data_IF_706487006517
#
_entry.id   IF_706487006517
#
_cell.length_a   1.000
_cell.length_b   1.000
_cell.length_c   1.000
_cell.angle_alpha   90.00
_cell.angle_beta   90.00
_cell.angle_gamma   90.00
#
_symmetry.space_group_name_H-M   'P 1'
#
loop_
_entity.id
_entity.type
_entity.pdbx_description
1 polymer ?
#
# COMPACT_ATOMS: atom_id res chain seq x y z
N UNK A 1 -14.56 -30.04 -7.73
CA UNK A 1 -14.62 -29.29 -8.43
C UNK A 1 -13.96 -28.24 -8.12
N UNK A 2 -12.92 -27.74 -8.00
CA UNK A 2 -12.80 -26.22 -6.89
C UNK A 2 -13.60 -24.82 -7.50
N UNK A 3 -14.18 -24.73 -6.54
CA UNK A 3 -15.23 -23.61 -6.86
C UNK A 3 -14.00 -21.98 -7.24
N UNK A 4 -13.90 -21.92 -8.77
CA UNK A 4 -13.19 -20.99 -8.81
C UNK A 4 -14.22 -19.45 -8.51
N UNK A 5 -13.71 -18.33 -8.23
CA UNK A 5 -14.37 -17.27 -7.85
C UNK A 5 -13.43 -16.30 -9.07
N UNK A 6 -14.74 -15.74 -10.24
CA UNK A 6 -14.98 -14.93 -11.54
C UNK A 6 -14.75 -13.39 -10.79
N UNK A 7 -13.36 -13.05 -11.52
CA UNK A 7 -13.92 -11.34 -10.94
C UNK A 7 -13.68 -10.41 -12.25
N UNK A 8 -15.01 -9.38 -12.34
CA UNK A 8 -14.69 -8.70 -13.52
C UNK A 8 -13.59 -7.52 -12.97
N UNK A 9 -11.96 -7.43 -13.72
CA UNK A 9 -11.38 -6.73 -13.46
C UNK A 9 -11.45 -5.07 -14.16
N UNK A 10 -12.80 -4.87 -15.04
CA UNK A 10 -13.40 -3.45 -15.23
C UNK A 10 -14.20 -2.66 -13.89
N UNK A 11 -14.68 -3.70 -13.03
CA UNK A 11 -15.28 -3.04 -11.62
C UNK A 11 -14.43 -2.13 -11.08
N UNK A 12 -15.45 -0.96 -11.06
CA UNK A 12 -15.16 0.19 -9.73
C UNK A 12 -13.82 1.07 -10.70
N UNK A 13 -12.95 1.43 -10.29
CA UNK A 13 -11.62 2.23 -11.34
C UNK A 13 -11.12 0.91 -12.47
N UNK A 14 -11.41 -0.19 -12.16
CA UNK A 14 -10.81 -1.09 -13.15
C UNK A 14 -9.07 -1.05 -13.39
N UNK A 15 -8.49 -0.67 -11.94
CA UNK A 15 -7.17 -1.15 -12.04
C UNK A 15 -6.45 -1.83 -11.25
N UNK A 16 -5.23 -1.55 -11.49
CA UNK A 16 -4.80 -3.07 -10.21
C UNK A 16 -4.62 -3.27 -9.06
N UNK A 17 -4.98 -2.66 -8.66
CA UNK A 17 -5.98 -3.34 -7.23
C UNK A 17 -6.47 -4.63 -6.83
N UNK A 18 -8.03 -4.80 -7.76
CA UNK A 18 -8.44 -5.62 -8.23
C UNK A 18 -7.68 -6.74 -8.31
N UNK A 19 -6.33 -7.09 -8.90
CA UNK A 19 -5.64 -7.97 -9.20
C UNK A 19 -4.79 -8.17 -8.11
N UNK A 20 -4.07 -7.50 -7.33
CA UNK A 20 -3.63 -7.73 -6.36
C UNK A 20 -4.35 -7.99 -5.07
N UNK A 21 -5.58 -7.73 -4.75
CA UNK A 21 -6.15 -8.02 -3.89
C UNK A 21 -6.56 -9.86 -4.03
N UNK A 22 -7.12 -9.96 -5.17
CA UNK A 22 -7.82 -10.97 -5.67
C UNK A 22 -6.33 -12.04 -5.71
N UNK A 23 -4.96 -11.58 -5.86
CA UNK A 23 -4.26 -12.37 -5.50
C UNK A 23 -4.34 -13.09 -4.32
N UNK A 24 -4.09 -11.98 -3.05
CA UNK A 24 -3.84 -12.21 -2.26
C UNK A 24 -4.90 -13.07 -1.52
N UNK A 25 -6.03 -12.71 -1.78
CA UNK A 25 -7.35 -13.45 -1.24
C UNK A 25 -7.43 -14.99 -1.71
N UNK A 26 -7.12 -15.24 -2.39
CA UNK A 26 -7.08 -16.89 -3.69
C UNK A 26 -5.57 -17.40 -2.40
N UNK A 27 -4.72 -16.89 -2.32
CA UNK A 27 -3.76 -17.63 -1.91
C UNK A 27 -4.27 -18.11 -0.01
N UNK A 28 -4.86 -16.93 0.74
CA UNK A 28 -5.36 -16.87 1.64
C UNK A 28 -6.48 -18.11 1.96
N UNK A 29 -7.47 -17.62 1.13
CA UNK A 29 -8.65 -19.10 1.32
C UNK A 29 -8.39 -20.22 0.28
N UNK A 30 -7.19 -20.71 -0.63
CA UNK A 30 -7.19 -21.39 -0.91
C UNK A 30 -8.11 -21.73 -2.69
N UNK A 31 -8.51 -20.26 -2.95
CA UNK A 31 -9.41 -20.27 -3.98
C UNK A 31 -8.98 -19.78 -5.33
N UNK A 32 -9.09 -21.08 -6.78
CA UNK A 32 -8.65 -20.21 -7.82
C UNK A 32 -9.40 -19.46 -8.12
N UNK A 33 -8.81 -18.07 -8.68
CA UNK A 33 -9.20 -17.06 -9.18
C UNK A 33 -9.14 -16.94 -10.97
N UNK A 34 -10.80 -16.56 -11.68
CA UNK A 34 -10.39 -15.76 -12.86
C UNK A 34 -10.58 -14.55 -12.97
N UNK A 35 -9.72 -13.69 -13.60
CA UNK A 35 -9.87 -12.23 -13.83
C UNK A 35 -10.08 -11.77 -14.98
N UNK A 36 -11.23 -11.31 -15.71
CA UNK A 36 -11.58 -11.03 -17.15
C UNK A 36 -11.39 -9.55 -16.67
N UNK A 37 -11.46 -9.04 -18.02
CA UNK A 37 -11.44 -7.22 -18.39
C UNK A 37 -10.17 -6.61 -17.62
N UNK A 38 -9.11 -7.31 -17.20
CA UNK A 38 -8.07 -6.40 -16.88
C UNK A 38 -7.56 -5.32 -17.42
N UNK A 39 -8.02 -4.49 -16.06
CA UNK A 39 -7.36 -3.01 -16.09
C UNK A 39 -8.56 -2.76 -17.71
N UNK A 40 -9.66 -2.69 -17.65
CA UNK A 40 -10.09 -2.11 -19.04
C UNK A 40 -10.18 -0.96 -19.52
N UNK A 41 -9.91 -0.31 -18.14
CA UNK A 41 -10.54 1.04 -18.14
C UNK A 41 -9.55 1.95 -18.21
N UNK A 42 -8.55 1.34 -18.31
CA UNK A 42 -7.07 2.70 -17.93
C UNK A 42 -6.71 2.37 -19.27
N UNK A 43 -5.96 3.98 -19.93
CA UNK A 43 -4.71 4.16 -21.26
C UNK A 43 -4.40 2.98 -21.87
N UNK A 44 -3.42 1.96 -20.90
CA UNK A 44 -3.17 0.98 -21.47
C UNK A 44 -3.57 -0.32 -20.75
N UNK A 45 -4.47 -1.09 -21.12
CA UNK A 45 -5.58 -2.08 -21.04
C UNK A 45 -4.65 -3.15 -20.61
N UNK A 46 -5.11 -4.49 -20.03
CA UNK A 46 -4.15 -5.64 -19.70
C UNK A 46 -2.91 -5.43 -18.63
N UNK A 47 -2.36 -6.77 -18.37
CA UNK A 47 -1.35 -6.55 -17.38
C UNK A 47 -0.24 -5.43 -17.71
N UNK A 48 0.48 -4.86 -16.99
CA UNK A 48 1.69 -4.30 -17.17
C UNK A 48 2.76 -4.78 -16.19
N UNK A 49 3.94 -4.38 -16.69
CA UNK A 49 5.03 -5.45 -15.89
C UNK A 49 5.07 -5.63 -13.96
N UNK A 50 4.71 -4.53 -13.96
CA UNK A 50 4.44 -4.15 -12.03
C UNK A 50 3.25 -5.24 -12.09
N UNK A 51 2.40 -5.74 -12.42
CA UNK A 51 1.26 -6.33 -12.10
C UNK A 51 1.34 -7.81 -12.51
N UNK A 52 2.20 -8.15 -13.48
CA UNK A 52 2.89 -9.48 -13.86
C UNK A 52 4.19 -9.97 -12.64
N UNK A 53 4.79 -8.76 -12.30
CA UNK A 53 5.84 -9.09 -11.11
C UNK A 53 5.18 -9.69 -10.04
N UNK A 54 3.85 -8.81 -9.57
CA UNK A 54 3.20 -8.59 -8.49
C UNK A 54 2.23 -10.70 -8.44
N UNK A 55 1.53 -10.96 -9.84
CA UNK A 55 1.47 -12.35 -10.15
C UNK A 55 2.14 -13.68 -9.86
N UNK A 56 3.41 -13.22 -11.01
CA UNK A 56 4.41 -14.15 -10.36
C UNK A 56 5.16 -14.02 -8.97
N UNK A 57 5.44 -13.17 -8.17
CA UNK A 57 5.56 -13.17 -6.57
C UNK A 57 4.16 -13.69 -6.38
N UNK A 58 2.91 -14.07 -6.18
CA UNK A 58 1.82 -14.80 -5.68
C UNK A 58 1.73 -16.00 -6.29
N UNK A 59 2.58 -16.34 -7.15
CA UNK A 59 2.56 -17.09 -7.70
C UNK A 59 3.47 -18.45 -7.32
N UNK A 60 5.16 -17.64 -6.85
CA UNK A 60 6.13 -17.80 -6.18
C UNK A 60 5.63 -18.42 -4.78
N UNK A 61 5.04 -17.68 -4.04
CA UNK A 61 4.78 -18.29 -2.62
C UNK A 61 3.62 -19.30 -2.68
N UNK A 62 2.80 -19.79 -3.21
CA UNK A 62 2.26 -20.68 -3.27
C UNK A 62 1.55 -21.70 -4.40
N UNK A 63 2.90 -21.77 -5.03
CA UNK A 63 3.33 -22.22 -6.24
C UNK A 63 1.98 -22.90 -7.33
N UNK A 64 1.52 -21.80 -7.18
CA UNK A 64 0.26 -21.57 -8.47
C UNK A 64 0.43 -21.28 -9.50
N UNK A 65 -0.30 -22.42 -10.53
CA UNK A 65 -0.91 -22.54 -11.29
C UNK A 65 -1.35 -20.88 -12.47
N UNK A 66 -0.81 -20.95 -13.58
CA UNK A 66 -1.53 -19.40 -14.33
C UNK A 66 -1.52 -19.54 -15.35
N UNK A 67 -2.34 -19.10 -16.11
CA UNK A 67 -2.88 -18.63 -17.27
C UNK A 67 -3.21 -16.84 -17.79
N UNK A 68 -2.66 -16.80 -19.12
CA UNK A 68 -2.30 -15.67 -19.41
C UNK A 68 -1.63 -14.48 -18.71
N UNK A 69 -0.53 -14.99 -18.08
CA UNK A 69 0.66 -14.21 -17.28
C UNK A 69 1.59 -13.39 -18.23
N UNK A 70 0.95 -12.50 -19.17
CA UNK A 70 1.80 -12.22 -20.35
C UNK A 70 1.68 -10.52 -20.42
N UNK A 71 2.36 -9.59 -20.12
CA UNK A 71 2.22 -8.50 -20.48
C UNK A 71 0.74 -8.09 -21.30
N UNK A 72 0.02 -6.99 -21.63
CA UNK A 72 -0.85 -6.87 -22.25
C UNK A 72 -2.08 -8.01 -21.99
N UNK A 73 -2.00 -9.10 -21.31
CA UNK A 73 -3.11 -9.90 -21.33
C UNK A 73 -4.28 -9.48 -20.09
N UNK A 74 -5.31 -9.48 -21.07
CA UNK A 74 -6.82 -8.90 -20.45
C UNK A 74 -7.71 -10.14 -19.71
N UNK A 75 -6.70 -11.24 -19.74
CA UNK A 75 -7.58 -12.14 -18.71
C UNK A 75 -6.40 -12.73 -17.86
N UNK A 76 -6.81 -13.04 -16.78
CA UNK A 76 -6.08 -14.29 -15.64
C UNK A 76 -6.59 -15.38 -15.08
N UNK A 77 -5.34 -16.04 -15.37
CA UNK A 77 -5.97 -17.43 -13.87
C UNK A 77 -5.18 -17.40 -13.44
N UNK A 78 -5.77 -17.84 -11.52
CA UNK A 78 -4.48 -18.03 -10.63
C UNK A 78 -5.10 -18.83 -10.13
N UNK A 79 -4.47 -20.40 -9.98
CA UNK A 79 -4.60 -21.94 -9.28
C UNK A 79 -3.67 -21.66 -8.02
N UNK A 80 -4.23 -21.09 -6.87
CA UNK A 80 -2.87 -21.85 -5.51
C UNK A 80 -3.09 -23.28 -5.78
N UNK A 81 -1.51 -23.44 -5.49
CA UNK A 81 -1.97 -25.19 -5.29
C UNK A 81 -1.14 -25.77 -3.86
N UNK A 82 -0.59 -24.65 -2.58
CA UNK A 82 -0.71 -24.82 -1.55
C UNK A 82 -1.30 -23.50 -1.21
N UNK A 83 -0.81 -23.72 0.42
CA UNK A 83 -0.82 -22.62 1.38
C UNK A 83 1.07 -22.11 0.96
N UNK A 84 0.49 -20.25 1.47
CA UNK A 84 1.85 -20.01 1.30
C UNK A 84 3.20 -20.63 2.15
N UNK A 85 4.19 -20.27 1.33
CA UNK A 85 5.33 -21.25 1.80
C UNK A 85 6.35 -20.18 2.49
N UNK A 86 6.88 -20.52 3.73
CA UNK A 86 7.92 -20.13 3.98
C UNK A 86 9.12 -20.16 3.40
N UNK A 87 9.88 -18.52 3.11
CA UNK A 87 11.18 -18.72 2.47
C UNK A 87 11.77 -17.68 2.37
N UNK A 88 13.22 -17.43 1.64
CA UNK A 88 14.06 -16.64 0.82
C UNK A 88 13.39 -15.94 -0.42
N UNK A 89 12.78 -14.85 -0.25
CA UNK A 89 11.87 -14.59 -2.14
C UNK A 89 12.70 -13.30 -2.53
N UNK A 90 13.02 -13.33 -3.77
CA UNK A 90 13.56 -11.78 -4.45
C UNK A 90 12.51 -12.05 -5.61
N UNK A 91 12.46 -10.67 -5.60
CA UNK A 91 11.58 -9.95 -7.00
C UNK A 91 12.65 -9.22 -7.54
N UNK A 92 12.08 -9.24 -8.94
CA UNK A 92 12.65 -8.02 -9.75
C UNK A 92 11.65 -7.39 -10.71
N UNK A 93 10.98 -6.62 -10.33
CA UNK A 93 10.00 -5.71 -11.69
C UNK A 93 10.76 -5.62 -12.96
N UNK A 94 12.33 -5.16 -13.45
CA UNK A 94 13.20 -5.13 -14.68
C UNK A 94 12.50 -3.42 -14.74
N UNK A 95 11.84 -2.84 -14.44
CA UNK A 95 11.35 -1.33 -14.39
C UNK A 95 11.30 -0.87 -13.01
N UNK A 96 10.99 0.79 -13.35
CA UNK A 96 10.60 1.60 -12.34
C UNK A 96 8.80 1.05 -12.04
N UNK A 97 8.70 -0.29 -11.84
CA UNK A 97 7.36 -0.70 -11.58
C UNK A 97 7.48 -0.56 -9.89
N UNK A 98 6.03 -0.17 -9.59
CA UNK A 98 5.71 -0.01 -7.84
C UNK A 98 6.58 -1.31 -7.09
N UNK A 99 7.74 -1.58 -6.24
CA UNK A 99 7.99 -2.89 -5.49
C UNK A 99 7.34 -2.24 -4.53
N UNK A 100 6.57 -1.59 -3.71
CA UNK A 100 5.30 -1.77 -2.47
C UNK A 100 4.51 -2.27 -3.04
N UNK A 101 3.88 -2.23 -4.01
CA UNK A 101 2.18 -2.86 -4.60
C UNK A 101 2.64 -4.25 -4.72
N UNK A 102 4.01 -4.72 -5.15
CA UNK A 102 3.95 -6.51 -4.94
C UNK A 102 4.54 -6.89 -3.65
N UNK A 103 5.10 -5.93 -2.49
CA UNK A 103 5.16 -6.25 -1.42
C UNK A 103 3.74 -6.66 -0.92
N UNK A 104 2.81 -5.55 -0.73
CA UNK A 104 1.48 -5.63 -0.49
C UNK A 104 0.12 -7.04 -1.14
N UNK A 105 1.17 -7.59 -2.02
CA UNK A 105 0.32 -8.44 -2.48
C UNK A 105 0.92 -9.74 -1.51
N UNK A 106 2.05 -10.05 -1.50
CA UNK A 106 2.46 -11.27 -1.01
C UNK A 106 2.69 -11.13 0.60
N UNK A 107 2.85 -10.08 1.23
CA UNK A 107 2.87 -9.83 2.59
C UNK A 107 1.99 -10.72 3.84
N UNK A 108 0.60 -10.52 3.52
CA UNK A 108 -0.30 -11.08 4.00
C UNK A 108 -0.31 -12.51 3.94
N UNK A 109 -0.36 -12.80 3.11
CA UNK A 109 -0.23 -14.57 2.67
C UNK A 109 1.19 -15.13 3.24
N UNK A 110 1.89 -14.39 3.53
CA UNK A 110 3.68 -14.98 4.01
C UNK A 110 3.19 -14.87 5.65
N UNK A 111 2.36 -14.23 5.81
CA UNK A 111 2.04 -14.05 7.50
C UNK A 111 1.43 -15.48 8.01
N UNK A 112 0.35 -16.14 7.51
CA UNK A 112 0.14 -17.27 6.83
C UNK A 112 1.12 -18.58 6.79
N UNK A 113 2.19 -18.78 7.14
CA UNK A 113 3.70 -19.31 6.55
C UNK A 113 4.00 -20.16 7.27
N UNK A 114 3.68 -21.14 7.53
CA UNK A 114 4.55 -22.13 8.53
C UNK A 114 6.10 -21.84 9.47
N UNK A 115 6.54 -20.62 8.87
CA UNK A 115 7.67 -20.07 9.36
C UNK A 115 8.08 -18.63 8.49
N UNK A 116 9.25 -18.10 9.39
CA UNK A 116 9.29 -16.93 9.27
C UNK A 116 10.00 -17.16 7.27
N UNK A 117 9.51 -15.45 6.61
CA UNK A 117 10.17 -15.59 5.39
C UNK A 117 10.81 -14.19 5.02
N UNK A 118 11.52 -13.87 4.14
CA UNK A 118 12.51 -12.56 3.84
C UNK A 118 11.96 -12.78 2.35
N UNK A 119 11.90 -11.22 2.31
CA UNK A 119 10.84 -10.87 0.97
C UNK A 119 12.18 -9.55 0.63
N UNK A 120 12.92 -9.83 -0.80
CA UNK A 120 13.58 -8.41 -1.45
C UNK A 120 12.63 -8.32 -2.92
N UNK A 121 12.27 -7.10 -2.95
CA UNK A 121 11.48 -6.19 -4.28
C UNK A 121 12.55 -5.80 -4.52
N UNK A 122 12.70 -5.99 -6.01
CA UNK A 122 13.74 -4.65 -6.61
C UNK A 122 12.99 -3.76 -7.97
N UNK A 123 12.65 -2.34 -7.53
CA UNK A 123 11.99 -1.91 -8.61
C UNK A 123 11.87 -0.27 -8.19
N UNK A 124 10.50 0.13 -8.19
CA UNK A 124 10.22 1.82 -8.26
C UNK A 124 9.92 1.71 -6.31
N UNK A 125 10.84 2.76 -5.85
CA UNK A 125 9.98 2.60 -4.21
C UNK A 125 9.22 4.12 -4.32
N UNK A 126 9.57 5.05 -5.26
CA UNK A 126 8.90 6.57 -4.89
C UNK A 126 8.72 6.96 -6.53
N UNK A 127 7.76 5.68 -6.64
CA UNK A 127 6.90 5.91 -7.97
C UNK A 127 5.47 6.90 -7.83
N UNK A 128 4.71 7.35 -8.88
CA UNK A 128 3.23 7.74 -8.99
C UNK A 128 2.32 6.43 -8.78
N UNK A 129 0.92 6.78 -8.18
CA UNK A 129 -0.17 5.83 -7.58
C UNK A 129 0.92 4.87 -7.35
N UNK A 130 1.64 4.76 -5.73
CA UNK A 130 2.20 3.91 -4.95
C UNK A 130 2.43 4.55 -3.67
N UNK A 131 2.37 3.77 -2.65
CA UNK A 131 2.88 4.40 -1.40
C UNK A 131 4.40 4.22 -1.79
N UNK A 132 5.04 5.28 -1.04
CA UNK A 132 6.16 5.26 -0.96
C UNK A 132 6.83 4.47 0.24
N UNK A 133 8.10 3.71 0.12
CA UNK A 133 8.14 3.16 1.75
C UNK A 133 8.33 3.88 2.76
N UNK A 134 8.58 5.18 2.68
CA UNK A 134 8.66 5.95 4.06
C UNK A 134 6.70 5.83 4.91
N UNK A 135 5.52 6.00 3.86
CA UNK A 135 4.59 5.61 4.14
C UNK A 135 3.95 4.23 5.00
N UNK A 136 4.91 3.72 4.09
CA UNK A 136 4.77 1.92 4.06
C UNK A 136 5.17 1.62 5.90
N UNK A 137 6.72 2.03 5.86
CA UNK A 137 7.51 2.19 7.15
C UNK A 137 6.68 3.04 8.18
N UNK A 138 6.38 4.19 7.95
CA UNK A 138 5.99 4.75 9.27
C UNK A 138 4.50 4.24 9.75
N UNK A 139 3.52 3.99 8.79
CA UNK A 139 2.40 4.13 8.95
C UNK A 139 1.62 2.51 9.08
N UNK A 140 2.07 2.02 7.50
CA UNK A 140 1.19 0.80 7.37
C UNK A 140 1.60 -0.06 7.89
N UNK A 141 3.08 -0.40 8.46
CA UNK A 141 3.56 -1.50 8.61
C UNK A 141 3.32 -1.50 10.58
N UNK A 142 3.72 -0.15 11.00
CA UNK A 142 2.94 -0.03 12.57
C UNK A 142 1.58 -0.28 12.42
N UNK A 143 0.85 -0.22 11.92
CA UNK A 143 -0.69 -0.63 12.08
C UNK A 143 -0.67 -2.18 11.74
N UNK A 144 -0.34 -2.89 11.17
CA UNK A 144 0.21 -4.19 11.08
C UNK A 144 0.37 -4.90 12.25
N UNK A 145 1.56 -4.15 13.11
CA UNK A 145 2.40 -4.64 13.58
C UNK A 145 0.70 -4.41 14.79
N UNK A 146 0.62 -3.61 14.96
CA UNK A 146 -0.78 -3.28 16.08
C UNK A 146 -2.03 -4.34 16.03
N UNK A 147 -2.07 -4.49 14.32
CA UNK A 147 -2.80 -6.00 14.40
C UNK A 147 -2.47 -7.52 14.44
N UNK A 148 -1.06 -7.28 15.67
CA UNK A 148 -0.38 -8.67 15.79
C UNK A 148 0.51 -9.23 14.20
N UNK A 149 0.63 -8.83 13.38
CA UNK A 149 0.97 -9.32 12.38
C UNK A 149 2.46 -8.51 12.78
N UNK A 150 3.49 -9.17 12.41
CA UNK A 150 5.05 -8.70 12.92
C UNK A 150 5.91 -8.92 11.53
N UNK A 151 6.25 -8.22 11.18
CA UNK A 151 6.54 -7.38 10.18
C UNK A 151 7.58 -6.03 10.11
N UNK A 152 9.02 -6.40 9.92
CA UNK A 152 10.01 -5.28 9.57
C UNK A 152 10.32 -4.94 8.14
N UNK A 153 10.48 -3.54 7.54
CA UNK A 153 10.62 -2.92 6.51
C UNK A 153 12.17 -2.21 6.81
N UNK A 154 13.17 -2.89 5.73
CA UNK A 154 13.75 -1.64 5.09
C UNK A 154 13.71 -1.30 3.82
N UNK A 155 14.87 -0.17 3.61
CA UNK A 155 15.31 -0.33 2.28
C UNK A 155 16.54 0.62 2.38
N UNK A 156 17.64 0.44 1.30
CA UNK A 156 18.95 0.08 1.29
C UNK A 156 18.94 2.05 0.20
N UNK A 157 18.03 1.41 -1.50
CA UNK A 157 18.50 1.96 -2.46
C UNK A 157 17.26 2.64 -3.27
N UNK A 158 16.76 4.14 -3.00
CA UNK A 158 15.86 4.35 -4.03
C UNK A 158 15.75 4.69 -5.14
N UNK A 159 14.37 4.00 -5.65
CA UNK A 159 14.03 3.91 -7.24
C UNK A 159 12.87 4.65 -7.52
N UNK A 160 13.50 5.62 -7.82
CA UNK A 160 12.88 6.78 -8.93
C UNK A 160 12.21 6.10 -10.51
N UNK A 161 11.23 6.98 -11.25
CA UNK A 161 10.84 6.64 -12.32
C UNK A 161 11.77 7.33 -13.28
N UNK A 162 12.80 6.98 -14.34
CA UNK A 162 12.14 6.14 -15.56
C UNK A 162 12.81 4.78 -14.79
N UNK A 163 14.22 5.00 -14.15
CA UNK A 163 15.02 4.14 -13.84
C UNK A 163 14.48 3.19 -13.12
N UNK A 164 13.65 3.14 -11.69
CA UNK A 164 13.74 2.63 -11.01
C UNK A 164 14.49 1.97 -9.91
N UNK A 165 15.14 0.89 -10.01
CA UNK A 165 16.18 0.47 -9.11
C UNK A 165 16.47 0.39 -7.64
N UNK A 166 15.14 0.92 -7.22
CA UNK A 166 15.32 1.10 -5.66
C UNK A 166 15.12 -0.35 -4.96
N UNK A 167 15.51 -0.77 -4.03
CA UNK A 167 15.33 -1.77 -2.84
C UNK A 167 14.88 -2.02 -1.87
N UNK A 168 13.53 -2.83 -1.52
CA UNK A 168 13.19 -3.10 -0.46
C UNK A 168 13.03 -4.18 0.07
N UNK A 169 13.27 -4.60 1.41
CA UNK A 169 13.73 -5.57 2.51
C UNK A 169 12.91 -5.72 3.41
N UNK A 170 12.27 -6.98 3.43
CA UNK A 170 11.26 -7.89 4.84
C UNK A 170 11.62 -8.74 4.99
N UNK A 171 11.53 -8.38 7.20
CA UNK A 171 11.01 -9.58 7.31
C UNK A 171 10.11 -10.32 7.59
N UNK A 172 9.23 -11.27 7.33
CA UNK A 172 7.62 -11.25 8.08
C UNK A 172 7.80 -12.52 8.95
N UNK A 173 7.28 -12.44 9.62
CA UNK A 173 7.07 -13.70 11.55
C UNK A 173 5.71 -14.39 10.78
N UNK A 174 6.03 -15.18 11.04
CA UNK A 174 4.64 -16.11 11.20
C UNK A 174 3.35 -15.54 11.98
N UNK A 175 1.93 -16.08 11.90
CA UNK A 175 1.26 -15.18 12.25
C UNK A 175 0.09 -16.07 12.74
N UNK A 176 -0.78 -16.09 13.86
CA UNK A 176 -1.62 -16.90 13.90
C UNK A 176 -3.27 -16.30 13.65
N UNK A 177 -3.12 -15.13 12.59
CA UNK A 177 -3.91 -14.13 12.05
C UNK A 177 -3.63 -12.45 12.35
N UNK A 178 -4.43 -11.87 12.14
CA UNK A 178 -4.49 -10.21 12.72
C UNK A 178 -5.68 -10.66 13.55
N UNK A 179 -5.08 -9.70 14.63
CA UNK A 179 -6.19 -8.83 15.91
C UNK A 179 -7.25 -7.72 15.15
N UNK A 180 -8.60 -7.58 15.53
CA UNK A 180 -9.70 -6.18 15.33
C UNK A 180 -8.74 -5.38 15.26
N UNK A 181 -8.94 -4.30 14.96
CA UNK A 181 -8.91 -2.59 15.10
C UNK A 181 -9.65 -2.06 15.34
N UNK A 182 -9.76 -1.25 15.92
CA UNK A 182 -11.13 -0.26 16.28
C UNK A 182 -10.28 1.70 16.37
N UNK A 183 -10.45 1.98 15.35
CA UNK A 183 -10.21 3.54 15.06
C UNK A 183 -11.06 4.20 14.66
N UNK A 184 -12.13 4.83 16.21
CA UNK A 184 -13.28 5.59 15.73
C UNK A 184 -12.97 7.01 15.06
N UNK A 185 -11.31 7.58 16.00
CA UNK A 185 -11.07 8.92 15.25
C UNK A 185 -9.46 8.78 15.52
N UNK A 186 -9.06 9.56 15.10
CA UNK A 186 -7.28 10.06 15.04
C UNK A 186 -7.10 9.95 16.49
N UNK A 187 -7.95 11.22 17.01
CA UNK A 187 -7.62 11.09 19.00
C UNK A 187 -6.72 12.47 18.71
N UNK A 188 -5.50 12.64 19.73
CA UNK A 188 -4.62 14.01 19.97
C UNK A 188 -3.35 13.31 19.07
N UNK A 189 -2.89 14.52 18.42
CA UNK A 189 -1.32 14.19 17.75
C UNK A 189 -0.08 14.00 19.10
N UNK A 190 0.22 12.78 18.67
CA UNK A 190 1.66 12.84 19.28
C UNK A 190 2.52 13.28 18.64
N UNK A 191 2.92 12.67 17.32
CA UNK A 191 4.20 12.88 16.57
C UNK A 191 3.35 13.60 15.26
N UNK A 192 4.23 14.82 14.71
CA UNK A 192 4.31 14.86 13.50
C UNK A 192 5.79 15.06 13.09
N UNK A 193 6.10 14.26 12.04
CA UNK A 193 7.04 13.71 11.28
C UNK A 193 7.22 14.33 9.64
N UNK A 194 8.36 14.95 9.34
CA UNK A 194 8.28 14.65 7.74
C UNK A 194 9.71 14.30 7.49
N UNK A 195 9.69 13.54 5.84
CA UNK A 195 10.66 12.94 5.43
C UNK A 195 11.52 13.57 4.38
N UNK A 196 12.04 14.26 3.72
CA UNK A 196 12.68 14.69 2.71
C UNK A 196 13.83 13.67 2.02
N UNK A 197 13.35 13.35 0.86
CA UNK A 197 14.40 11.95 0.33
C UNK A 197 14.57 12.79 -1.06
N UNK A 198 16.23 12.38 -0.95
CA UNK A 198 17.00 12.87 -2.40
C UNK A 198 17.90 11.73 -2.82
N UNK A 199 18.37 11.92 -4.09
CA UNK A 199 18.69 11.13 -4.65
C UNK A 199 19.43 11.87 -5.80
N UNK A 200 20.62 11.47 -5.76
CA UNK A 200 21.58 12.55 -6.97
C UNK A 200 21.11 13.56 -7.21
N UNK A 201 21.10 14.60 -5.86
CA UNK A 201 20.61 16.35 -5.88
C UNK A 201 21.46 17.03 -5.11
N UNK A 202 21.92 17.97 -5.21
CA UNK A 202 22.63 18.90 -4.17
C UNK A 202 21.85 19.04 -3.40
N UNK A 203 22.50 18.89 -2.08
CA UNK A 203 22.01 19.07 -0.64
C UNK A 203 20.91 20.63 -0.03
N UNK A 204 21.48 21.82 -1.19
CA UNK A 204 20.24 22.52 -0.77
C UNK A 204 18.94 22.22 -1.48
N UNK A 205 18.86 21.27 -1.95
CA UNK A 205 17.65 21.10 -2.72
C UNK A 205 16.70 20.59 -1.17
N UNK A 206 17.48 19.49 -0.26
CA UNK A 206 16.64 18.96 0.33
C UNK A 206 16.21 19.74 1.48
N UNK A 207 17.55 20.71 1.93
CA UNK A 207 17.25 22.28 2.73
C UNK A 207 16.26 22.84 2.33
N UNK A 208 15.69 23.17 0.91
CA UNK A 208 14.87 23.90 0.54
C UNK A 208 12.98 22.87 0.47
N UNK A 209 13.54 21.84 0.74
CA UNK A 209 12.07 21.00 1.18
C UNK A 209 11.88 20.64 2.33
N UNK A 210 13.19 20.71 3.61
CA UNK A 210 13.18 20.92 4.86
C UNK A 210 12.05 22.18 5.37
N UNK A 211 12.72 23.46 4.95
CA UNK A 211 12.22 24.69 5.42
C UNK A 211 10.86 25.17 4.66
N UNK A 212 10.72 24.57 3.79
CA UNK A 212 8.76 24.85 3.18
C UNK A 212 8.10 23.70 3.69
N UNK A 213 8.77 22.81 4.43
CA UNK A 213 7.74 21.76 5.76
C UNK A 213 7.79 22.31 6.46
N UNK A 214 9.02 22.85 7.31
CA UNK A 214 8.52 23.72 8.76
C UNK A 214 7.66 24.86 8.42
N UNK A 215 7.75 26.03 7.16
CA UNK A 215 7.12 27.39 7.12
C UNK A 215 5.62 26.31 7.10
N UNK A 216 5.12 25.45 6.57
CA UNK A 216 3.64 25.21 5.83
C UNK A 216 3.01 24.30 6.72
N UNK A 217 4.19 23.49 8.21
CA UNK A 217 3.43 22.93 9.28
C UNK A 217 3.21 24.65 10.49
N UNK A 218 3.87 25.10 10.53
CA UNK A 218 3.54 25.87 11.58
C UNK A 218 2.95 26.48 12.25
N UNK A 219 1.43 26.58 11.53
CA UNK A 219 -0.26 26.54 12.10
C UNK A 219 -0.17 25.35 13.05
N UNK A 220 0.05 24.18 12.72
CA UNK A 220 -0.46 23.40 13.67
C UNK A 220 -0.28 23.17 14.77
N UNK A 221 0.71 23.95 15.55
CA UNK A 221 0.96 24.78 16.82
C UNK A 221 1.99 23.35 17.39
N UNK A 222 2.40 22.38 16.43
CA UNK A 222 3.24 21.34 17.05
C UNK A 222 4.74 21.54 16.67
N UNK A 223 5.58 21.19 16.82
CA UNK A 223 7.09 20.83 16.79
C UNK A 223 7.08 19.60 15.54
N UNK A 224 7.31 19.68 14.69
CA UNK A 224 7.47 18.73 13.48
C UNK A 224 8.89 18.49 13.46
N UNK A 225 9.14 17.20 13.46
CA UNK A 225 10.72 16.16 13.50
C UNK A 225 10.76 16.24 11.72
N UNK A 226 11.68 17.25 11.05
CA UNK A 226 12.20 16.58 9.84
C UNK A 226 13.50 16.06 9.65
N UNK A 227 13.33 15.18 8.66
CA UNK A 227 14.72 14.03 8.40
C UNK A 227 14.88 14.27 6.91
N UNK A 228 15.95 14.38 7.06
CA UNK A 228 16.64 14.58 4.97
C UNK A 228 17.33 13.09 5.03
N UNK A 229 16.80 12.47 4.18
CA UNK A 229 17.14 11.03 3.61
C UNK A 229 18.03 11.24 2.32
N UNK A 230 19.10 11.21 2.60
CA UNK A 230 19.99 11.05 0.88
C UNK A 230 19.89 9.49 0.97
N UNK A 231 19.62 9.00 -0.30
CA UNK A 231 19.61 7.66 -0.36
C UNK A 231 20.16 7.57 -2.24
N UNK A 232 21.30 6.48 -2.13
CA UNK A 232 21.79 5.62 -3.33
C UNK A 232 20.96 5.98 -4.15
N UNK A 233 20.52 5.89 -6.09
CA UNK A 233 19.58 5.66 -6.72
C UNK A 233 20.12 5.75 -8.40
N UNK A 234 19.72 4.48 -9.00
CA UNK A 234 20.30 4.90 -10.39
C UNK A 234 19.91 6.23 -10.84
N UNK A 235 18.64 7.06 -10.47
CA UNK A 235 18.58 7.54 -10.78
C UNK A 235 18.33 8.98 -10.34
N UNK A 236 18.17 10.25 -10.81
CA UNK A 236 17.74 11.31 -9.73
C UNK A 236 16.76 11.61 -9.87
N UNK A 237 15.91 11.77 -8.32
CA UNK A 237 14.51 11.81 -7.80
C UNK A 237 14.43 12.69 -6.27
N UNK A 238 13.96 13.46 -6.40
CA UNK A 238 13.28 13.52 -4.72
C UNK A 238 11.73 13.35 -4.20
N UNK A 239 11.38 13.33 -2.56
CA UNK A 239 9.95 12.61 -2.77
C UNK A 239 9.84 13.46 -1.12
N UNK A 240 8.63 14.15 -0.69
CA UNK A 240 8.38 14.13 0.26
C UNK A 240 7.32 13.83 1.34
N UNK A 241 7.45 13.57 2.26
CA UNK A 241 6.33 12.39 3.19
C UNK A 241 6.22 13.06 4.42
N UNK A 242 4.97 13.41 4.79
CA UNK A 242 4.30 13.74 6.28
C UNK A 242 3.86 12.63 6.78
N UNK A 243 3.83 12.74 7.96
CA UNK A 243 3.26 11.33 8.71
C UNK A 243 2.81 12.19 10.04
N UNK A 244 1.85 12.10 10.33
CA UNK A 244 1.22 12.00 11.92
C UNK A 244 0.82 10.49 12.70
N UNK A 245 1.21 10.88 13.35
CA UNK A 245 1.02 9.88 14.68
C UNK A 245 0.08 10.41 15.84
N UNK A 246 -1.35 9.92 16.05
CA UNK A 246 -2.13 10.13 16.75
C UNK A 246 -2.06 9.32 17.67
N UNK A 247 -3.09 8.91 18.77
CA UNK A 247 -3.17 7.93 20.12
C UNK A 247 -4.09 7.01 19.44
N UNK A 248 -5.21 7.46 18.32
CA UNK A 248 -5.84 6.38 17.95
C UNK A 248 -5.33 5.80 16.86
N UNK A 249 -5.18 6.94 15.65
CA UNK A 249 -5.27 7.15 14.24
C UNK A 249 -3.97 7.33 13.83
N UNK A 250 -3.68 6.87 12.71
CA UNK A 250 -2.11 7.12 11.58
C UNK A 250 -2.64 7.73 10.25
N UNK A 251 -1.68 8.81 9.52
CA UNK A 251 -2.21 9.14 8.05
C UNK A 251 -0.39 9.63 7.56
N UNK A 252 -0.34 9.46 6.26
CA UNK A 252 0.84 9.98 6.12
C UNK A 252 -0.06 10.65 4.23
N UNK A 253 0.96 11.68 3.91
CA UNK A 253 0.83 11.82 2.87
C UNK A 253 2.11 12.22 2.08
N UNK A 254 2.11 12.06 0.93
CA UNK A 254 3.37 12.02 0.22
C UNK A 254 3.55 12.52 -1.64
N UNK A 255 4.42 13.41 -1.69
CA UNK A 255 4.29 13.73 -2.95
C UNK A 255 5.56 13.76 -3.63
N UNK A 256 5.70 13.52 -5.02
CA UNK A 256 7.08 12.68 -5.56
C UNK A 256 7.37 13.59 -6.49
N UNK A 257 9.05 13.86 -6.70
CA UNK A 257 9.57 14.51 -7.81
C UNK A 257 9.10 14.61 -8.98
N UNK A 258 8.98 15.45 -9.61
CA UNK A 258 8.82 15.63 -11.24
C UNK A 258 9.88 16.58 -12.02
N UNK A 259 10.78 16.12 -13.28
CA UNK A 259 11.34 16.94 -14.15
C UNK A 259 11.06 18.58 -14.13
N UNK A 260 11.42 19.60 -13.70
CA UNK A 260 11.49 20.78 -13.70
C UNK A 260 10.25 21.53 -12.55
N UNK A 261 10.04 20.51 -11.70
CA UNK A 261 9.32 21.11 -10.26
C UNK A 261 9.99 21.11 -9.29
N UNK A 262 9.80 22.11 -8.89
CA UNK A 262 11.01 23.05 -7.36
C UNK A 262 10.40 21.81 -6.53
N UNK A 263 11.48 22.03 -5.70
CA UNK A 263 11.13 20.94 -4.45
C UNK A 263 10.60 21.66 -3.35
N UNK A 264 9.98 22.92 -3.38
CA UNK A 264 8.88 23.45 -2.42
C UNK A 264 7.54 23.28 -3.34
N UNK A 265 7.31 22.72 -4.19
CA UNK A 265 6.35 22.48 -4.20
C UNK A 265 5.67 20.75 -4.97
N UNK A 266 6.89 19.93 -4.26
CA UNK A 266 7.19 19.18 -4.06
C UNK A 266 6.78 18.94 -2.21
N UNK A 267 7.07 19.36 -2.02
CA UNK A 267 7.23 19.46 -0.42
C UNK A 267 5.62 20.36 0.31
N UNK A 268 5.52 21.28 -0.46
CA UNK A 268 3.65 21.75 0.02
C UNK A 268 2.77 21.11 -0.18
N UNK A 269 2.92 19.74 -1.37
CA UNK A 269 1.78 19.02 -1.36
C UNK A 269 1.41 18.24 -0.32
N UNK A 270 2.22 17.34 -0.21
CA UNK A 270 2.16 16.21 1.27
C UNK A 270 1.11 17.78 2.36
N UNK A 271 2.12 18.49 2.96
CA UNK A 271 1.46 19.48 3.55
C UNK A 271 0.02 19.63 3.74
N UNK A 272 -0.24 20.48 2.37
CA UNK A 272 -1.73 20.42 2.15
C UNK A 272 -2.11 19.71 2.06
N UNK A 273 -2.33 17.99 1.93
CA UNK A 273 -2.97 17.00 2.10
C UNK A 273 -3.18 16.69 4.06
N UNK A 274 -2.50 16.90 4.46
CA UNK A 274 -1.97 16.61 5.69
C UNK A 274 -3.17 17.89 6.26
N UNK A 275 -3.13 19.25 6.13
CA UNK A 275 -3.94 20.14 6.83
C UNK A 275 -5.62 19.74 6.07
N UNK A 276 -5.94 19.00 5.26
CA UNK A 276 -6.86 18.51 4.70
C UNK A 276 -7.59 17.76 5.62
N UNK A 277 -6.77 16.62 5.90
CA UNK A 277 -7.27 15.78 6.94
C UNK A 277 -7.43 16.34 8.17
N UNK A 278 -6.58 16.75 8.37
CA UNK A 278 -6.13 17.36 10.01
C UNK A 278 -7.86 18.88 10.57
N UNK A 279 -8.10 18.80 9.33
CA UNK A 279 -9.65 19.52 9.95
C UNK A 279 -10.67 18.50 10.29
N UNK A 280 -10.32 16.84 9.62
CA UNK A 280 -11.45 15.95 10.04
C UNK A 280 -11.04 15.57 11.22
N UNK A 281 -11.88 14.43 11.79
CA UNK A 281 -11.22 14.23 12.54
C UNK A 281 -10.89 12.38 12.76
N UNK A 282 -11.07 12.48 11.27
CA UNK A 282 -10.90 10.62 10.61
C UNK A 282 -9.73 9.91 11.17
N UNK A 283 -9.64 8.86 11.65
CA UNK A 283 -8.45 7.90 12.32
C UNK A 283 -6.96 7.58 11.49
N UNK A 284 -7.75 7.49 9.98
CA UNK A 284 -6.94 7.10 8.72
C UNK A 284 -6.73 8.13 7.66
N UNK A 285 -5.46 8.32 6.71
CA UNK A 285 -5.70 9.07 5.48
C UNK A 285 -6.62 8.37 4.43
N UNK A 286 -6.89 8.46 3.30
CA UNK A 286 -7.80 7.61 2.27
C UNK A 286 -7.48 6.99 1.59
N UNK A 287 -5.74 6.96 1.15
CA UNK A 287 -5.30 5.96 0.90
C UNK A 287 -4.73 4.67 1.93
N UNK A 288 -4.91 5.11 3.23
CA UNK A 288 -4.43 3.82 4.84
C UNK A 288 -5.82 3.18 4.63
N UNK A 289 -6.90 3.70 4.52
CA UNK A 289 -8.26 3.24 4.79
C UNK A 289 -8.75 2.05 3.77
N UNK A 290 -8.12 1.80 2.37
CA UNK A 290 -8.72 0.84 1.83
C UNK A 290 -7.10 -0.41 1.48
N UNK A 291 -5.93 0.18 2.32
CA UNK A 291 -4.99 -0.50 2.38
C UNK A 291 -5.37 -1.36 3.89
N UNK A 292 -6.45 -1.43 4.44
CA UNK A 292 -6.49 -1.55 5.83
C UNK A 292 -7.61 -3.13 5.62
N UNK A 293 -8.42 -3.08 4.50
CA UNK A 293 -9.52 -3.81 4.32
C UNK A 293 -8.79 -5.29 4.53
N UNK A 294 -7.70 -5.92 3.45
CA UNK A 294 -7.32 -6.95 3.31
C UNK A 294 -6.60 -7.06 4.67
N UNK A 295 -6.07 -7.10 5.25
CA UNK A 295 -5.62 -7.53 6.73
C UNK A 295 -6.61 -7.74 7.75
N UNK A 296 -7.33 -6.47 7.75
CA UNK A 296 -8.69 -6.59 8.82
C UNK A 296 -10.01 -7.85 8.28
N UNK A 297 -9.78 -8.05 6.69
CA UNK A 297 -10.77 -9.02 6.51
C UNK A 297 -10.73 -10.33 6.94
N UNK A 298 -9.58 -10.96 7.97
CA UNK A 298 -9.29 -12.09 8.40
C UNK A 298 -8.72 -11.55 10.21
N UNK A 299 -9.31 -10.83 10.41
CA UNK A 299 -9.53 -10.38 12.14
C UNK A 299 -10.57 -11.41 12.69
N UNK A 300 -10.19 -11.84 13.62
CA UNK A 300 -11.49 -12.59 15.01
C UNK A 300 -12.24 -12.20 15.44
N UNK A 301 -12.84 -10.85 15.15
CA UNK A 301 -13.57 -9.81 15.56
C UNK A 301 -13.82 -8.57 14.82
N UNK A 302 -14.00 -7.67 15.18
CA UNK A 302 -15.03 -6.28 14.96
C UNK A 302 -13.64 -5.52 14.69
N UNK A 303 -13.93 -4.76 13.59
CA UNK A 303 -12.17 -3.89 12.79
C UNK A 303 -13.78 -2.68 12.59
N UNK A 304 -13.10 -1.47 13.15
CA UNK A 304 -13.71 -0.15 12.96
C UNK A 304 -12.52 0.96 12.35
N UNK A 305 -12.90 1.66 11.64
CA UNK A 305 -12.19 3.10 11.37
C UNK A 305 -12.56 3.85 10.17
N UNK A 306 -12.49 5.16 10.69
CA UNK A 306 -13.05 6.01 9.98
C UNK A 306 -11.81 6.85 8.96
N UNK A 307 -12.22 7.23 7.91
CA UNK A 307 -11.72 7.94 6.61
C UNK A 307 -12.23 9.24 5.98
N UNK A 308 -11.23 10.29 5.88
CA UNK A 308 -11.84 11.72 5.99
C UNK A 308 -12.51 11.42 4.20
N UNK A 309 -12.55 10.57 3.05
CA UNK A 309 -13.10 10.79 2.03
C UNK A 309 -12.99 8.82 1.58
N UNK A 310 -14.53 8.57 1.51
CA UNK A 310 -14.80 7.55 0.88
C UNK A 310 -13.89 6.57 -0.37
N UNK A 311 -13.05 6.64 -1.08
CA UNK A 311 -12.48 6.68 -2.88
C UNK A 311 -13.47 5.73 -3.30
N UNK A 312 -12.74 5.72 -4.75
CA UNK A 312 -13.77 4.58 -5.54
C UNK A 312 -12.48 3.08 -4.92
N UNK A 313 -11.01 3.33 -4.80
CA UNK A 313 -10.38 1.83 -4.43
C UNK A 313 -11.02 1.41 -3.15
N UNK A 314 -11.35 2.50 -1.83
CA UNK A 314 -12.25 1.55 -0.96
C UNK A 314 -13.41 0.57 -1.48
N UNK A 315 -14.21 1.21 -2.15
CA UNK A 315 -15.27 0.47 -2.38
C UNK A 315 -14.83 -0.58 -3.24
N UNK A 316 -13.91 -0.68 -4.39
CA UNK A 316 -13.43 -1.92 -4.82
C UNK A 316 -12.64 -2.45 -4.42
N UNK A 317 -12.01 -2.45 -3.01
CA UNK A 317 -11.55 -3.65 -2.34
C UNK A 317 -12.04 -3.82 -1.50
N UNK A 318 -13.60 -3.68 -0.95
CA UNK A 318 -14.65 -3.81 -0.01
C UNK A 318 -14.99 -5.08 -0.92
N UNK A 319 -15.30 -4.73 -2.13
CA UNK A 319 -16.24 -5.30 -3.48
C UNK A 319 -15.41 -6.88 -3.47
N UNK A 320 -14.11 -6.94 -3.60
CA UNK A 320 -13.19 -7.74 -4.08
C UNK A 320 -13.48 -8.82 -2.81
N UNK A 321 -13.36 -8.24 -1.82
CA UNK A 321 -13.39 -9.24 -0.71
C UNK A 321 -14.28 -9.91 -0.36
N UNK A 322 -15.64 -9.23 -0.72
CA UNK A 322 -17.18 -9.96 -0.39
C UNK A 322 -17.34 -11.33 -1.70
N UNK A 323 -16.28 -11.56 -2.43
CA UNK A 323 -16.42 -12.47 -3.91
C UNK A 323 -15.57 -13.23 -2.89
N UNK A 324 -15.04 -12.98 -2.12
CA UNK A 324 -13.66 -14.67 -1.50
C UNK A 324 -14.33 -14.95 0.19
N UNK A 325 -14.64 -14.09 0.65
CA UNK A 325 -14.81 -14.40 2.53
C UNK A 325 -16.32 -14.05 2.56
N UNK A 326 -17.13 -15.10 3.42
CA UNK A 326 -18.30 -14.76 4.12
C UNK A 326 -18.13 -13.68 5.68
N UNK A 327 -18.09 -12.54 5.24
CA UNK A 327 -17.89 -11.73 6.44
C UNK A 327 -19.03 -10.50 6.16
N UNK A 328 -19.56 -10.03 7.39
CA UNK A 328 -20.06 -8.25 7.03
C UNK A 328 -19.49 -7.25 7.05
N UNK A 329 -19.93 -6.58 5.98
CA UNK A 329 -19.07 -5.38 5.52
C UNK A 329 -20.19 -4.77 5.72
N UNK A 330 -19.97 -3.34 6.47
CA UNK A 330 -20.25 -2.17 6.65
C UNK A 330 -19.48 -0.95 6.29
N UNK A 331 -20.32 -0.22 5.15
CA UNK A 331 -19.46 1.32 4.37
C UNK A 331 -20.25 2.78 4.79
N UNK A 332 -20.35 3.14 5.91
CA UNK A 332 -21.04 4.47 5.91
C UNK A 332 -20.31 5.03 5.42
N UNK A 333 -21.09 6.04 4.44
CA UNK A 333 -20.75 7.43 3.72
C UNK A 333 -21.37 8.77 4.61
N UNK A 334 -20.73 9.91 4.36
CA UNK A 334 -21.67 11.13 4.91
C UNK A 334 -21.67 11.83 3.76
N UNK A 335 -22.56 13.27 3.96
CA UNK A 335 -22.84 14.10 2.69
C UNK A 335 -21.50 14.72 2.66
N UNK A 336 -20.52 14.86 3.16
CA UNK A 336 -19.10 15.51 2.95
C UNK A 336 -18.36 14.43 2.73
N UNK A 337 -18.68 13.63 2.14
CA UNK A 337 -17.69 12.26 1.65
C UNK A 337 -17.20 11.66 2.36
N UNK A 338 -16.75 11.96 3.42
CA UNK A 338 -16.13 11.33 4.32
C UNK A 338 -17.34 9.74 4.96
N UNK A 339 -16.41 8.79 5.87
CA UNK A 339 -17.01 7.64 5.74
C UNK A 339 -16.51 6.77 7.27
N UNK A 340 -17.30 5.57 7.64
CA UNK A 340 -16.22 4.47 8.21
C UNK A 340 -16.97 3.38 7.52
N UNK A 341 -15.68 2.03 7.80
CA UNK A 341 -15.88 0.88 7.71
C UNK A 341 -15.45 0.14 8.68
N UNK A 342 -16.66 -0.90 8.52
CA UNK A 342 -16.88 -1.87 9.53
C UNK A 342 -16.37 -2.94 8.97
N UNK A 343 -15.83 -3.98 9.85
CA UNK A 343 -15.76 -5.21 9.27
C UNK A 343 -15.46 -6.48 10.60
N UNK A 344 -16.73 -7.68 10.31
CA UNK A 344 -16.64 -8.41 11.05
C UNK A 344 -16.74 -10.11 10.76
N UNK A 345 -16.35 -11.27 11.21
CA UNK A 345 -16.91 -12.37 10.78
C UNK A 345 -17.97 -12.34 10.44
N UNK A 346 -18.69 -13.23 10.17
CA UNK A 346 -19.89 -13.66 9.63
C UNK A 346 -20.63 -14.88 10.90
#
# INVERSE_FOLDING_TARGET
>A
MSNMVEIDGSFGEGGGQIIRTALSLAIMTGHAVGITNVRARRTKPGLQPQHLAAVRAAAAVCDARLAGDSVGSRALTFEPQTTAKAGNYRFDIGTAGAAPLVVQTVLLPLTQAAGASTVTVTGGTHVPHSPTVEYLEAVYVPLLRRAGLDVTLSYTNAGFYPRGGGQMDLVIQASTGPKPLVMNERGRLEELRAFIITSNLPEHVAERGAVTVERSMKAVGRKIIIERRERPSPGTGAAAVIVARCQQGMAAFSAIGELRKPMEKVAEAPCREFMQWWKSTAACDKHLADQLVLPLSFATGLSHWTTPVVTEHLRTVLWVVRQFLSIDVELEEHEDGSGAVSLSPA
#
